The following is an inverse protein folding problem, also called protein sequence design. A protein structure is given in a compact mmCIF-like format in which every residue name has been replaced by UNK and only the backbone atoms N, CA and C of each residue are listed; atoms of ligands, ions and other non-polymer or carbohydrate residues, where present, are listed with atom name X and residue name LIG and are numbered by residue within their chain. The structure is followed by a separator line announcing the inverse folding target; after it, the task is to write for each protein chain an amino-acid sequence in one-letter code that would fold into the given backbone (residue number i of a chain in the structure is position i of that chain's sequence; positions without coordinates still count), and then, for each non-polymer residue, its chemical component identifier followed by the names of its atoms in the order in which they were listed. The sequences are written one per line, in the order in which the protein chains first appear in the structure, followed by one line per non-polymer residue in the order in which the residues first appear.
data_IF_745053399887
#
_entry.id   IF_745053399887
#
_cell.length_a   1.000
_cell.length_b   1.000
_cell.length_c   1.000
_cell.angle_alpha   90.00
_cell.angle_beta   90.00
_cell.angle_gamma   90.00
#
_symmetry.space_group_name_H-M   'P 1'
#
loop_
_entity.id
_entity.type
_entity.pdbx_description
1 polymer ?
#
# COMPACT_ATOMS: atom_id res chain seq x y z
N UNK A 1 -4.27 -62.73 13.00
CA UNK A 1 -3.65 -62.22 13.60
C UNK A 1 -2.54 -61.24 13.12
N UNK A 2 -1.41 -61.41 12.93
CA UNK A 2 -0.63 -60.69 11.92
C UNK A 2 -0.99 -59.69 10.79
N UNK A 3 -1.76 -60.18 9.97
CA UNK A 3 -2.51 -59.19 8.98
C UNK A 3 -3.23 -58.02 9.49
N UNK A 4 -4.18 -58.25 10.62
CA UNK A 4 -5.08 -57.71 11.26
C UNK A 4 -4.14 -56.19 11.53
N UNK A 5 -2.99 -56.62 12.46
CA UNK A 5 -1.99 -55.99 12.80
C UNK A 5 -1.69 -54.92 11.99
N UNK A 6 -1.09 -55.18 10.48
CA UNK A 6 -0.45 -54.33 9.66
C UNK A 6 -1.70 -53.84 9.06
N UNK A 7 -3.13 -53.94 8.89
CA UNK A 7 -3.93 -53.35 8.48
C UNK A 7 -4.31 -51.94 9.65
N UNK A 8 -4.18 -52.34 10.90
CA UNK A 8 -4.25 -51.21 12.11
C UNK A 8 -3.09 -50.14 11.66
N UNK A 9 -2.11 -50.88 12.04
CA UNK A 9 -0.69 -49.98 11.66
C UNK A 9 -0.81 -48.70 10.57
N UNK A 10 -0.93 -49.55 9.33
CA UNK A 10 -0.96 -48.68 7.99
C UNK A 10 -2.69 -47.93 8.22
N UNK A 11 -3.51 -47.62 8.88
CA UNK A 11 -4.87 -46.85 9.27
C UNK A 11 -4.02 -45.75 10.27
N UNK A 12 -3.45 -46.26 11.26
CA UNK A 12 -2.78 -45.50 12.15
C UNK A 12 -2.24 -43.99 11.44
N UNK A 13 -1.38 -44.86 10.44
CA UNK A 13 -0.25 -43.62 10.04
C UNK A 13 -0.95 -43.14 8.98
N UNK A 14 -2.35 -43.28 8.06
CA UNK A 14 -3.00 -42.53 7.82
C UNK A 14 -3.74 -41.36 8.53
N UNK A 15 -3.83 -41.96 9.63
CA UNK A 15 -4.96 -40.66 10.50
C UNK A 15 -3.89 -39.33 11.07
N UNK A 16 -2.47 -40.35 11.22
CA UNK A 16 -1.54 -38.81 11.58
C UNK A 16 -0.93 -37.71 10.38
N UNK A 17 -1.40 -37.95 9.25
CA UNK A 17 -1.11 -37.24 8.18
C UNK A 17 -2.31 -36.20 7.92
N UNK A 18 -3.66 -36.21 8.61
CA UNK A 18 -4.11 -35.23 8.10
C UNK A 18 -4.27 -33.92 9.72
N UNK A 19 -3.07 -33.67 9.97
CA UNK A 19 -2.84 -33.13 11.13
C UNK A 19 -1.96 -31.45 10.78
N UNK A 20 -1.63 -31.65 9.81
CA UNK A 20 -0.58 -30.77 9.28
C UNK A 20 -0.78 -29.55 8.59
N UNK A 21 -2.35 -29.20 8.39
CA UNK A 21 -2.58 -28.04 7.74
C UNK A 21 -3.09 -26.86 9.02
N UNK A 22 -2.75 -26.89 10.45
CA UNK A 22 -3.04 -25.78 10.52
C UNK A 22 -2.48 -24.61 10.55
N UNK A 23 -3.68 -23.94 9.40
CA UNK A 23 -3.47 -22.34 9.23
C UNK A 23 -3.51 -22.00 10.56
N UNK A 24 -2.67 -21.72 11.55
CA UNK A 24 -2.28 -20.92 12.81
C UNK A 24 -2.42 -19.47 11.91
N UNK A 25 -3.09 -18.95 12.68
CA UNK A 25 -3.02 -17.40 12.18
C UNK A 25 -1.44 -17.17 12.73
N UNK A 26 -0.86 -16.39 11.34
CA UNK A 26 0.24 -16.43 11.86
C UNK A 26 1.06 -14.58 12.21
N UNK A 27 1.05 -14.36 13.73
CA UNK A 27 0.98 -13.36 13.89
C UNK A 27 2.39 -12.89 13.85
N UNK A 28 2.42 -11.90 12.78
CA UNK A 28 3.92 -11.16 12.53
C UNK A 28 3.91 -10.05 13.70
N UNK A 29 5.46 -9.93 14.27
CA UNK A 29 5.36 -8.96 14.66
C UNK A 29 5.53 -7.75 14.39
N UNK A 30 5.32 -6.44 14.87
CA UNK A 30 5.69 -5.09 14.45
C UNK A 30 7.33 -4.86 13.57
N UNK A 31 7.32 -4.31 12.45
CA UNK A 31 8.54 -3.73 12.60
C UNK A 31 9.62 -3.04 12.96
N UNK A 32 10.67 -3.20 13.55
CA UNK A 32 11.75 -2.95 14.73
C UNK A 32 12.02 -1.72 14.04
N UNK A 33 11.90 -1.30 12.61
CA UNK A 33 12.75 -0.26 12.51
C UNK A 33 11.55 0.77 11.98
N UNK A 34 9.99 0.76 13.10
CA UNK A 34 8.90 1.44 13.23
C UNK A 34 8.26 1.39 11.78
N UNK A 35 7.06 1.89 11.50
CA UNK A 35 6.02 2.27 11.03
C UNK A 35 6.69 3.14 10.06
N UNK A 36 6.74 2.61 8.30
CA UNK A 36 6.89 3.53 7.48
C UNK A 36 5.69 4.41 6.79
N UNK A 37 5.71 5.30 6.58
CA UNK A 37 4.90 6.00 5.66
C UNK A 37 5.06 6.53 3.67
N UNK A 38 4.31 6.17 2.92
CA UNK A 38 4.83 6.43 1.59
C UNK A 38 3.48 6.49 0.79
N UNK A 39 4.03 7.32 -0.17
CA UNK A 39 2.52 7.39 -1.54
C UNK A 39 2.26 6.00 -1.60
N UNK A 40 1.22 5.58 -1.98
CA UNK A 40 0.51 4.67 -2.36
C UNK A 40 0.60 4.41 -3.88
N UNK A 41 0.79 5.33 -4.54
CA UNK A 41 1.50 5.20 -5.99
C UNK A 41 2.77 5.79 -6.83
N UNK A 42 3.82 5.31 -6.21
CA UNK A 42 4.60 5.95 -6.30
C UNK A 42 5.55 5.49 -7.68
N UNK A 43 5.77 4.72 -8.73
CA UNK A 43 5.67 3.96 -9.78
C UNK A 43 4.85 3.54 -10.96
N UNK A 44 4.08 3.48 -11.89
CA UNK A 44 4.82 4.90 -12.52
C UNK A 44 4.82 6.17 -11.92
N UNK A 45 5.60 7.25 -12.64
CA UNK A 45 4.60 9.03 -12.05
C UNK A 45 3.51 8.84 -11.92
N UNK A 46 2.54 9.11 -11.43
CA UNK A 46 1.08 9.58 -11.58
C UNK A 46 1.15 10.67 -12.33
N UNK A 47 0.62 10.58 -13.38
CA UNK A 47 -0.07 11.21 -14.88
C UNK A 47 -1.27 11.68 -15.07
N UNK A 48 -1.82 12.50 -14.59
CA UNK A 48 -3.19 13.02 -14.60
C UNK A 48 -3.24 13.67 -15.97
N UNK A 49 -4.22 12.93 -16.94
CA UNK A 49 -4.47 13.84 -18.59
C UNK A 49 -5.92 14.06 -18.41
N UNK A 50 -6.06 15.18 -18.69
CA UNK A 50 -7.61 16.14 -18.38
C UNK A 50 -8.00 15.75 -19.77
N UNK A 51 -9.39 15.50 -19.60
CA UNK A 51 -9.83 15.40 -20.60
C UNK A 51 -9.81 13.94 -21.41
N UNK A 52 -9.84 12.66 -20.66
CA UNK A 52 -9.45 11.07 -21.12
C UNK A 52 -10.68 10.83 -20.11
N UNK A 53 -11.57 10.52 -21.41
CA UNK A 53 -12.44 9.74 -20.88
C UNK A 53 -12.92 8.06 -20.82
N UNK A 54 -11.69 7.54 -20.96
CA UNK A 54 -11.54 5.91 -20.71
C UNK A 54 -11.63 6.33 -19.10
N UNK A 55 -11.19 6.50 -17.98
CA UNK A 55 -11.65 6.73 -17.14
C UNK A 55 -12.22 7.12 -16.24
N UNK A 56 -12.64 7.65 -15.05
CA UNK A 56 -13.13 7.96 -13.78
C UNK A 56 -13.62 9.46 -13.93
N UNK A 57 -13.33 10.43 -14.47
CA UNK A 57 -13.41 11.72 -14.77
C UNK A 57 -14.49 12.73 -13.98
N UNK A 58 -14.83 12.19 -12.52
CA UNK A 58 -15.20 13.08 -11.77
C UNK A 58 -14.50 13.89 -10.60
N UNK A 59 -13.72 13.41 -10.76
CA UNK A 59 -12.47 14.68 -9.76
C UNK A 59 -11.74 15.17 -10.77
N UNK A 60 -11.64 15.08 -11.78
CA UNK A 60 -11.31 16.38 -13.18
C UNK A 60 -12.26 16.98 -13.16
N UNK A 61 -13.76 16.44 -13.60
CA UNK A 61 -14.29 18.04 -13.73
C UNK A 61 -14.96 18.67 -12.30
N UNK A 62 -14.09 18.28 -11.56
CA UNK A 62 -14.80 18.86 -10.23
C UNK A 62 -12.71 19.81 -9.70
N UNK A 63 -12.19 19.84 -11.06
CA UNK A 63 -10.70 20.27 -10.45
C UNK A 63 -10.01 20.08 -9.62
N UNK A 64 -9.61 18.55 -9.20
CA UNK A 64 -9.47 18.08 -8.07
C UNK A 64 -8.64 16.70 -8.28
N UNK A 65 -7.59 16.41 -7.31
CA UNK A 65 -6.87 15.20 -8.07
C UNK A 65 -6.95 14.80 -6.55
N UNK A 66 -6.57 13.14 -6.35
CA UNK A 66 -6.49 12.42 -5.06
C UNK A 66 -5.09 12.20 -4.75
N UNK A 67 -4.63 11.92 -3.83
CA UNK A 67 -3.03 11.84 -3.61
C UNK A 67 -3.08 10.43 -2.65
N UNK A 68 -3.08 9.70 -2.45
CA UNK A 68 -3.11 8.64 -1.37
C UNK A 68 -1.70 8.67 -0.63
N UNK A 69 -1.61 8.46 0.28
CA UNK A 69 -0.64 7.63 1.60
C UNK A 69 -1.14 6.60 1.91
N UNK A 70 -0.45 5.86 2.61
CA UNK A 70 -0.71 4.87 3.58
C UNK A 70 0.72 4.21 4.36
N UNK A 71 0.67 3.44 4.89
CA UNK A 71 1.77 2.98 5.79
C UNK A 71 2.31 1.56 6.24
N UNK A 72 2.88 1.29 6.21
CA UNK A 72 3.33 -0.48 6.38
C UNK A 72 4.27 -0.41 7.75
N UNK A 73 4.33 -1.95 8.01
CA UNK A 73 5.33 -2.09 9.37
C UNK A 73 4.93 -2.20 10.39
N UNK A 74 3.14 -1.87 10.42
CA UNK A 74 2.29 -1.69 11.91
C UNK A 74 1.28 -3.23 11.65
N UNK A 75 1.87 -4.24 12.37
CA UNK A 75 0.71 -5.06 12.18
C UNK A 75 -0.46 -5.62 13.40
N UNK A 76 0.22 -4.55 14.71
CA UNK A 76 -0.87 -4.51 15.75
C UNK A 76 -1.38 -3.16 16.05
N UNK A 77 -1.93 -2.55 14.87
CA UNK A 77 -2.73 -1.70 14.63
C UNK A 77 -2.51 -0.26 15.67
N UNK A 78 -0.99 0.13 14.95
CA UNK A 78 -0.52 1.46 15.48
C UNK A 78 -1.23 2.76 13.98
N UNK A 79 -1.70 3.70 14.89
CA UNK A 79 -2.17 4.80 14.25
C UNK A 79 -0.59 5.45 13.99
N UNK A 80 -0.33 6.40 12.69
CA UNK A 80 0.23 7.27 12.67
C UNK A 80 -0.32 8.71 11.94
N UNK A 81 0.46 9.63 12.46
CA UNK A 81 0.51 11.14 11.61
C UNK A 81 1.74 11.24 10.71
N UNK A 82 1.19 11.78 9.71
CA UNK A 82 2.16 12.19 8.43
C UNK A 82 2.07 13.57 7.78
N UNK A 83 3.38 14.50 8.12
CA UNK A 83 3.30 15.34 8.02
C UNK A 83 3.64 15.79 6.25
N UNK A 84 2.72 16.41 5.31
CA UNK A 84 3.00 16.68 3.53
C UNK A 84 3.36 18.24 4.03
N UNK A 85 4.34 18.32 3.05
CA UNK A 85 4.63 19.32 2.66
C UNK A 85 4.91 19.51 1.06
N UNK A 86 4.64 20.45 0.42
CA UNK A 86 5.20 20.64 -0.91
C UNK A 86 6.71 21.40 -1.37
N UNK A 87 7.15 20.58 -2.36
CA UNK A 87 9.17 20.71 -2.44
C UNK A 87 9.00 20.65 -3.73
N UNK A 88 9.18 22.02 -4.19
CA UNK A 88 9.10 22.67 -5.65
C UNK A 88 10.73 22.45 -6.28
N UNK A 89 11.72 21.98 -5.38
CA UNK A 89 12.72 22.18 -5.78
C UNK A 89 13.50 20.85 -6.50
N UNK A 90 11.99 19.38 -6.10
CA UNK A 90 12.18 18.27 -6.08
C UNK A 90 11.92 17.96 -7.64
N UNK A 91 11.50 19.42 -8.42
CA UNK A 91 10.99 19.19 -10.10
C UNK A 91 12.99 19.64 -10.54
N UNK A 92 13.75 20.34 -9.68
CA UNK A 92 14.98 20.81 -10.39
C UNK A 92 15.67 19.70 -10.83
N UNK A 93 16.34 20.50 -12.34
CA UNK A 93 17.12 19.22 -13.26
C UNK A 93 15.38 18.00 -13.54
N UNK A 94 14.92 17.98 -13.63
CA UNK A 94 14.20 17.02 -13.94
C UNK A 94 13.38 17.29 -15.75
N UNK A 95 13.08 16.39 -16.25
CA UNK A 95 12.91 15.94 -18.04
C UNK A 95 11.83 15.32 -17.90
N UNK A 96 10.83 15.71 -18.95
CA UNK A 96 10.34 14.33 -19.28
C UNK A 96 10.67 13.23 -20.19
N UNK A 97 10.50 12.52 -21.25
CA UNK A 97 10.97 11.11 -22.09
C UNK A 97 11.35 12.12 -23.14
N UNK A 98 10.76 13.11 -23.54
CA UNK A 98 10.30 14.25 -24.77
C UNK A 98 11.63 15.17 -24.54
N UNK A 99 12.24 14.75 -23.28
CA UNK A 99 13.47 16.13 -23.15
C UNK A 99 12.79 17.89 -22.32
N UNK A 100 11.65 17.90 -22.24
CA UNK A 100 10.82 19.12 -22.05
C UNK A 100 11.08 18.92 -20.16
N UNK A 101 11.86 20.59 -19.60
CA UNK A 101 11.27 20.22 -18.85
C UNK A 101 10.13 20.17 -17.64
N UNK A 102 10.27 19.38 -16.54
CA UNK A 102 9.49 19.51 -15.37
C UNK A 102 9.38 20.63 -14.82
N UNK A 103 8.25 21.51 -14.52
CA UNK A 103 7.90 22.87 -14.08
C UNK A 103 7.31 22.48 -12.76
N UNK A 104 7.51 23.05 -12.20
CA UNK A 104 6.67 22.61 -10.30
C UNK A 104 5.53 23.56 -10.84
N UNK A 105 4.03 23.39 -10.30
CA UNK A 105 3.12 23.86 -10.22
C UNK A 105 3.45 25.08 -9.45
N UNK A 106 2.84 26.34 -9.51
CA UNK A 106 2.93 27.56 -8.80
C UNK A 106 1.61 27.26 -7.84
N UNK A 107 2.25 28.08 -6.62
CA UNK A 107 1.12 27.76 -5.57
C UNK A 107 0.30 28.49 -5.64
N UNK A 108 -0.33 29.60 -6.63
CA UNK A 108 -2.38 30.11 -6.66
C UNK A 108 -2.67 29.13 -7.52
N UNK A 109 -1.84 27.98 -8.14
CA UNK A 109 -3.22 27.14 -8.88
C UNK A 109 -3.49 25.91 -8.37
N UNK A 110 -3.15 25.59 -6.99
CA UNK A 110 -3.57 24.21 -5.76
C UNK A 110 -3.83 24.82 -4.42
N UNK A 111 -4.55 23.87 -4.07
CA UNK A 111 -4.46 24.27 -2.24
C UNK A 111 -4.73 22.19 -2.17
N UNK A 112 -3.79 22.50 -1.27
CA UNK A 112 -4.00 20.87 -0.31
C UNK A 112 -5.67 21.23 0.61
N UNK A 113 -6.08 20.28 0.80
CA UNK A 113 -6.61 19.79 1.31
C UNK A 113 -6.43 19.92 3.10
N UNK A 114 -5.35 19.11 3.26
CA UNK A 114 -4.36 19.07 4.75
C UNK A 114 -3.02 19.18 4.42
N UNK A 115 -2.45 19.40 5.45
CA UNK A 115 -1.16 19.30 5.69
C UNK A 115 -0.62 17.93 6.49
N UNK A 116 -1.41 17.31 6.98
CA UNK A 116 -1.19 15.95 8.07
C UNK A 116 -2.65 15.34 7.88
N UNK A 117 -2.14 14.01 7.52
CA UNK A 117 -2.54 13.07 7.43
C UNK A 117 -2.33 11.81 8.83
N UNK A 118 -3.79 12.00 9.29
CA UNK A 118 -3.63 10.47 10.20
C UNK A 118 -4.22 9.42 9.36
N UNK A 119 -3.20 8.49 9.20
CA UNK A 119 -3.41 7.17 9.39
C UNK A 119 -3.93 6.05 10.29
N UNK A 120 -5.11 5.60 9.90
CA UNK A 120 -5.36 4.56 11.23
C UNK A 120 -5.58 3.02 10.82
N UNK A 121 -5.10 2.28 11.17
CA UNK A 121 -4.75 0.62 10.74
C UNK A 121 -6.08 -0.06 10.58
N UNK A 122 -7.28 0.68 11.44
CA UNK A 122 -8.43 0.15 11.43
C UNK A 122 -9.01 0.77 10.15
N UNK A 123 -8.78 1.90 9.17
CA UNK A 123 -9.60 2.17 7.84
C UNK A 123 -8.62 1.50 6.72
N UNK A 124 -8.90 0.69 6.47
CA UNK A 124 -8.49 0.50 5.55
C UNK A 124 -9.08 0.23 4.62
#
# INVERSE_FOLDING_TARGET
MKRYIKMVAALLTLMASFTACENGDQAFDDYEGGTTAYFAYQSPVRTIVLGDDEYDTTLDKAHKCKILATFGGSYNGRNATVNVAVDNSLCDNLTFADGTPVKAMPAEYYQLSTTALNLDSNKS
#
